data_IF_286010982583
#
_entry.id   IF_286010982583
#
_cell.length_a   1.000
_cell.length_b   1.000
_cell.length_c   1.000
_cell.angle_alpha   90.00
_cell.angle_beta   90.00
_cell.angle_gamma   90.00
#
_symmetry.space_group_name_H-M   'P 1'
#
loop_
_entity.id
_entity.type
_entity.pdbx_description
1 polymer ?
#
# COMPACT_ATOMS: atom_id res chain seq x y z
N UNK A 1 -19.89 -4.15 -5.91
CA UNK A 1 -21.30 -4.61 -5.17
C UNK A 1 -21.18 -4.36 -4.02
N UNK A 2 -19.91 -4.39 -2.73
CA UNK A 2 -19.79 -4.68 -1.44
C UNK A 2 -19.53 -3.16 -1.17
N UNK A 3 -18.62 -2.17 -1.67
CA UNK A 3 -18.27 -0.77 -1.30
C UNK A 3 -19.63 0.23 -1.25
N UNK A 4 -21.15 -0.29 -1.84
CA UNK A 4 -22.34 0.63 -1.99
C UNK A 4 -22.80 0.11 -0.39
N UNK A 5 -22.59 -1.03 0.00
CA UNK A 5 -23.13 -1.60 0.99
C UNK A 5 -22.85 -0.85 2.58
N UNK A 6 -21.44 -0.30 2.52
CA UNK A 6 -20.64 0.44 3.67
C UNK A 6 -21.70 1.61 4.12
N UNK A 7 -21.47 2.47 3.09
CA UNK A 7 -21.51 3.77 2.74
C UNK A 7 -23.40 3.94 2.77
N UNK A 8 -24.15 3.29 2.40
CA UNK A 8 -25.84 2.66 2.68
C UNK A 8 -25.50 2.11 4.29
N UNK A 9 -25.28 0.63 4.85
CA UNK A 9 -25.33 0.83 6.11
C UNK A 9 -25.76 2.20 6.87
N UNK A 10 -23.86 3.14 6.78
CA UNK A 10 -23.97 4.44 7.81
C UNK A 10 -25.24 4.65 7.25
N UNK A 11 -25.47 5.24 6.29
CA UNK A 11 -26.70 5.99 5.71
C UNK A 11 -28.51 5.72 6.43
N UNK A 12 -28.14 4.09 6.07
CA UNK A 12 -29.30 3.47 6.59
C UNK A 12 -29.68 3.71 8.48
N UNK A 13 -28.38 4.10 8.80
CA UNK A 13 -28.65 3.73 10.12
C UNK A 13 -28.85 5.11 10.76
N UNK A 14 -27.65 6.37 9.97
CA UNK A 14 -28.58 7.68 10.08
C UNK A 14 -30.22 7.99 9.93
N UNK A 15 -30.37 7.67 8.77
CA UNK A 15 -31.95 7.69 8.36
C UNK A 15 -32.75 6.95 9.57
N UNK A 16 -32.78 5.57 9.97
CA UNK A 16 -33.47 4.97 11.03
C UNK A 16 -32.93 5.83 12.50
N UNK A 17 -32.17 6.20 12.84
CA UNK A 17 -32.04 7.25 14.12
C UNK A 17 -33.17 8.59 14.23
N UNK A 18 -32.88 8.95 12.83
CA UNK A 18 -34.05 10.04 12.75
C UNK A 18 -35.29 9.89 12.50
N UNK A 19 -35.35 8.67 11.66
CA UNK A 19 -37.14 8.07 11.24
C UNK A 19 -38.00 7.84 13.09
N UNK A 20 -36.80 7.17 13.50
CA UNK A 20 -37.39 6.89 14.63
C UNK A 20 -37.28 8.98 16.37
N UNK A 21 -36.62 9.25 16.09
CA UNK A 21 -37.20 10.37 16.36
C UNK A 21 -37.97 10.77 15.99
N UNK A 22 -38.39 11.34 14.68
CA UNK A 22 -39.27 12.03 14.12
C UNK A 22 -40.55 11.13 15.00
N UNK A 23 -40.91 9.72 14.88
CA UNK A 23 -41.81 9.04 15.42
C UNK A 23 -41.90 9.32 16.54
N UNK A 24 -40.89 9.01 17.43
CA UNK A 24 -41.13 9.53 19.28
C UNK A 24 -41.41 11.16 19.15
N UNK A 25 -40.83 12.00 18.45
CA UNK A 25 -41.73 13.51 18.29
C UNK A 25 -42.95 13.18 18.42
N UNK A 26 -43.51 12.58 17.47
CA UNK A 26 -45.26 12.56 16.71
C UNK A 26 -46.03 12.15 18.00
N UNK A 27 -45.31 11.07 18.69
CA UNK A 27 -45.47 10.61 20.12
C UNK A 27 -45.84 11.20 21.09
N UNK A 28 -45.29 12.42 21.40
CA UNK A 28 -45.33 13.22 22.50
C UNK A 28 -44.40 12.77 23.11
N UNK A 29 -43.37 11.94 23.26
CA UNK A 29 -42.48 10.88 23.92
C UNK A 29 -40.94 12.10 23.57
N UNK A 30 -41.06 13.84 23.99
CA UNK A 30 -39.84 14.56 23.46
C UNK A 30 -38.45 14.34 23.96
N UNK A 31 -38.69 13.63 25.42
CA UNK A 31 -36.94 13.23 26.01
C UNK A 31 -36.72 12.23 25.25
N UNK A 32 -37.29 10.73 24.68
CA UNK A 32 -36.58 10.23 24.08
C UNK A 32 -36.57 10.35 22.94
N UNK A 33 -37.30 11.06 22.14
CA UNK A 33 -36.87 11.63 20.43
C UNK A 33 -35.44 12.44 20.09
N UNK A 34 -35.16 13.35 21.06
CA UNK A 34 -34.32 13.99 21.61
C UNK A 34 -33.25 13.18 21.57
N UNK A 35 -33.27 12.49 22.74
CA UNK A 35 -32.14 11.24 22.47
C UNK A 35 -31.74 10.68 21.18
N UNK A 36 -32.52 10.42 20.54
CA UNK A 36 -32.45 9.32 19.07
C UNK A 36 -31.88 10.39 18.47
N UNK A 37 -32.04 11.54 18.08
CA UNK A 37 -31.73 13.00 16.75
C UNK A 37 -30.64 13.41 17.95
N UNK A 38 -30.29 13.44 19.00
CA UNK A 38 -28.91 13.32 19.54
C UNK A 38 -27.67 12.61 19.50
N UNK A 39 -28.12 10.81 18.85
CA UNK A 39 -27.30 9.92 18.66
C UNK A 39 -27.26 9.72 16.86
N UNK A 40 -28.00 10.47 16.41
CA UNK A 40 -27.90 10.65 15.01
C UNK A 40 -26.91 11.62 14.32
N UNK A 41 -26.94 12.60 15.63
CA UNK A 41 -26.38 13.60 14.91
C UNK A 41 -24.55 13.12 15.54
N UNK A 42 -24.77 12.33 16.33
CA UNK A 42 -23.23 11.83 16.56
C UNK A 42 -23.03 10.86 15.10
N UNK A 43 -23.72 10.13 15.15
CA UNK A 43 -23.23 8.99 14.14
C UNK A 43 -22.82 10.34 12.27
N UNK A 44 -23.71 11.64 12.16
CA UNK A 44 -22.97 12.41 11.14
C UNK A 44 -22.06 13.25 11.93
N UNK A 45 -21.31 13.79 12.62
CA UNK A 45 -20.51 14.24 12.99
C UNK A 45 -19.38 13.34 12.88
N UNK A 46 -19.53 11.59 13.22
CA UNK A 46 -18.08 10.80 13.02
C UNK A 46 -17.96 10.58 11.53
N UNK A 47 -19.09 10.67 10.74
CA UNK A 47 -19.33 10.39 9.32
C UNK A 47 -18.35 11.39 8.57
N UNK A 48 -18.43 12.84 9.76
CA UNK A 48 -18.35 13.88 8.92
C UNK A 48 -16.60 13.52 8.88
N UNK A 49 -16.12 13.27 9.48
CA UNK A 49 -15.11 13.45 10.42
C UNK A 49 -14.15 12.19 9.33
N UNK A 50 -14.36 11.08 9.40
CA UNK A 50 -13.76 9.87 8.65
C UNK A 50 -14.21 10.52 7.15
N UNK A 51 -15.00 11.32 6.51
CA UNK A 51 -15.06 11.57 5.07
C UNK A 51 -13.68 12.96 4.71
N UNK A 52 -13.53 13.60 6.03
CA UNK A 52 -12.77 14.65 5.95
C UNK A 52 -11.58 13.97 5.94
N UNK A 53 -11.25 12.95 6.95
CA UNK A 53 -10.14 12.37 6.92
C UNK A 53 -9.25 11.54 5.22
N UNK A 54 -10.49 11.38 4.88
CA UNK A 54 -10.24 10.27 3.35
C UNK A 54 -9.56 11.61 2.64
N UNK A 55 -10.53 12.28 2.62
CA UNK A 55 -10.18 13.63 1.48
C UNK A 55 -9.13 14.26 1.69
N UNK A 56 -8.41 14.77 3.02
CA UNK A 56 -7.23 15.06 3.74
C UNK A 56 -6.06 14.29 2.96
N UNK A 57 -6.82 12.96 3.21
CA UNK A 57 -5.58 11.96 2.60
C UNK A 57 -5.04 11.63 0.82
N UNK A 58 -6.64 12.18 0.65
CA UNK A 58 -6.34 12.00 -1.15
C UNK A 58 -5.67 13.11 -1.27
N UNK A 59 -5.75 14.29 -0.82
CA UNK A 59 -4.59 15.34 -1.15
C UNK A 59 -3.51 14.90 -0.80
N UNK A 60 -2.97 14.78 0.35
CA UNK A 60 -1.67 13.72 0.34
C UNK A 60 -0.99 12.92 -0.45
N UNK A 61 -2.38 12.30 -1.15
CA UNK A 61 -1.48 11.37 -2.08
C UNK A 61 -1.64 11.84 -3.88
N UNK A 62 -2.31 12.83 -3.82
CA UNK A 62 -2.22 13.61 -4.89
C UNK A 62 -1.13 14.60 -5.14
N UNK A 63 -0.88 15.25 -4.01
CA UNK A 63 0.81 16.13 -3.72
C UNK A 63 1.71 15.14 -3.86
N UNK A 64 1.65 13.90 -3.82
CA UNK A 64 3.18 12.76 -4.13
C UNK A 64 3.02 12.09 -5.31
N UNK A 65 2.05 12.66 -6.12
CA UNK A 65 1.68 12.20 -7.50
C UNK A 65 0.67 11.07 -8.03
N UNK A 66 0.87 10.51 -6.66
CA UNK A 66 -0.66 9.42 -6.57
C UNK A 66 -1.78 9.65 -6.96
N UNK A 67 -2.22 9.21 -7.90
CA UNK A 67 -3.93 9.57 -8.31
C UNK A 67 -4.54 8.16 -8.01
N UNK A 68 -4.68 8.08 -6.57
CA UNK A 68 -5.41 7.34 -6.35
C UNK A 68 -6.92 7.79 -5.21
N UNK A 69 -7.80 7.45 -5.57
CA UNK A 69 -8.80 7.51 -4.37
C UNK A 69 -9.09 6.62 -3.74
N UNK A 70 -8.93 7.10 -2.36
CA UNK A 70 -8.82 6.20 -1.27
C UNK A 70 -10.27 6.17 -0.58
N UNK A 71 -11.58 7.07 -0.91
CA UNK A 71 -12.41 6.97 -0.71
C UNK A 71 -13.34 6.02 -1.71
N UNK A 72 -12.76 5.72 -2.73
CA UNK A 72 -13.41 4.53 -3.77
C UNK A 72 -12.68 3.37 -3.68
N UNK A 73 -13.02 2.37 -2.97
CA UNK A 73 -12.53 1.12 -2.54
C UNK A 73 -11.95 0.59 -4.10
N UNK A 74 -13.08 0.64 -5.18
CA UNK A 74 -12.48 -0.07 -6.68
C UNK A 74 -10.96 0.62 -6.86
N UNK A 75 -10.99 1.72 -6.91
CA UNK A 75 -9.60 2.69 -7.35
C UNK A 75 -8.38 1.94 -6.18
N UNK A 76 -8.84 1.81 -4.72
CA UNK A 76 -7.69 1.67 -3.94
C UNK A 76 -7.14 -0.02 -4.55
N UNK A 77 -8.14 -0.78 -4.15
CA UNK A 77 -8.02 -2.38 -4.58
C UNK A 77 -7.22 -2.15 -6.25
N UNK A 78 -7.39 -1.46 -7.40
CA UNK A 78 -6.87 -1.93 -8.44
C UNK A 78 -5.77 -1.25 -8.31
N UNK A 79 -5.14 -0.10 -7.25
CA UNK A 79 -3.74 0.72 -7.46
C UNK A 79 -2.69 -0.19 -6.91
N UNK A 80 -3.41 -0.87 -5.60
CA UNK A 80 -2.77 -2.17 -4.54
C UNK A 80 -2.36 -3.65 -5.63
N UNK A 81 -3.23 -3.68 -6.55
CA UNK A 81 -3.19 -5.11 -7.38
C UNK A 81 -2.20 -4.50 -8.91
N UNK A 82 -1.96 -3.09 -9.00
CA UNK A 82 -0.67 -2.79 -10.00
C UNK A 82 0.48 -2.27 -9.28
N UNK A 83 0.66 -1.93 -8.02
CA UNK A 83 1.56 -2.18 -7.00
C UNK A 83 2.13 -3.36 -6.81
N UNK A 84 1.39 -4.37 -6.53
CA UNK A 84 1.42 -5.69 -6.54
C UNK A 84 2.36 -6.10 -8.15
N UNK A 85 1.70 -6.23 -9.09
CA UNK A 85 2.48 -6.65 -9.94
C UNK A 85 3.82 -5.67 -10.82
N UNK A 86 3.82 -4.17 -10.58
CA UNK A 86 5.18 -3.58 -10.21
C UNK A 86 6.25 -4.36 -9.67
N UNK A 87 5.99 -4.72 -8.48
CA UNK A 87 6.82 -4.94 -7.37
C UNK A 87 7.10 -6.55 -7.90
N UNK A 88 6.35 -7.11 -8.47
CA UNK A 88 6.37 -8.55 -9.15
C UNK A 88 7.18 -8.76 -10.37
N UNK A 89 7.06 -7.51 -11.32
CA UNK A 89 8.12 -7.51 -12.68
C UNK A 89 9.51 -7.21 -11.93
N UNK A 90 9.69 -5.59 -10.89
CA UNK A 90 11.01 -5.89 -10.45
C UNK A 90 11.13 -6.70 -9.71
N UNK A 91 11.10 -7.91 -9.09
CA UNK A 91 12.05 -9.09 -8.54
C UNK A 91 11.80 -9.88 -9.60
N UNK A 92 11.09 -10.02 -10.81
CA UNK A 92 11.82 -10.66 -11.72
C UNK A 92 12.73 -10.64 -12.47
N UNK A 93 12.79 -8.82 -12.98
CA UNK A 93 13.81 -8.63 -13.25
C UNK A 93 15.58 -8.67 -12.82
N UNK A 94 15.49 -8.46 -11.41
CA UNK A 94 16.47 -8.94 -10.71
C UNK A 94 16.71 -10.36 -10.66
N UNK A 95 15.60 -11.13 -10.55
CA UNK A 95 15.98 -12.38 -11.02
C UNK A 95 16.39 -13.31 -12.44
N UNK A 96 15.75 -12.54 -13.21
CA UNK A 96 16.34 -12.93 -14.86
C UNK A 96 17.88 -12.70 -15.24
N UNK A 97 18.74 -11.19 -14.54
CA UNK A 97 19.81 -10.63 -14.33
C UNK A 97 20.52 -11.62 -13.97
N UNK A 98 19.97 -12.09 -12.22
CA UNK A 98 20.83 -13.04 -11.32
C UNK A 98 21.02 -14.33 -12.67
N UNK A 99 19.96 -15.17 -13.05
CA UNK A 99 20.16 -16.08 -14.22
C UNK A 99 20.82 -16.28 -14.93
N UNK A 100 21.25 -14.74 -15.59
CA UNK A 100 21.93 -14.41 -16.84
C UNK A 100 23.46 -14.71 -16.72
N UNK A 101 23.70 -14.06 -15.33
CA UNK A 101 24.97 -14.23 -14.93
C UNK A 101 25.19 -15.52 -14.46
N UNK A 102 24.47 -15.87 -13.82
CA UNK A 102 24.77 -17.33 -13.29
C UNK A 102 25.00 -18.72 -14.82
N UNK A 103 24.37 -18.56 -15.70
CA UNK A 103 24.27 -19.09 -17.03
C UNK A 103 25.68 -18.53 -17.70
N UNK A 104 26.17 -17.93 -17.90
CA UNK A 104 27.30 -17.03 -18.41
C UNK A 104 28.33 -17.87 -17.75
N UNK A 105 28.72 -17.70 -16.07
CA UNK A 105 29.88 -18.51 -15.60
C UNK A 105 29.42 -19.87 -15.67
N UNK A 106 28.45 -20.62 -15.66
CA UNK A 106 28.49 -21.53 -15.89
C UNK A 106 29.10 -22.15 -17.38
N UNK A 107 28.51 -21.41 -18.91
CA UNK A 107 29.09 -21.71 -19.54
C UNK A 107 30.36 -21.43 -19.62
N UNK A 108 30.72 -20.55 -19.05
CA UNK A 108 32.52 -20.32 -19.23
C UNK A 108 33.35 -21.27 -18.14
N UNK A 109 32.51 -21.84 -17.19
CA UNK A 109 33.30 -22.94 -16.10
C UNK A 109 32.95 -24.36 -17.05
N UNK A 110 32.51 -24.61 -17.87
CA UNK A 110 32.13 -25.39 -19.08
C UNK A 110 33.50 -26.16 -19.92
N UNK A 111 34.43 -24.99 -20.40
CA UNK A 111 35.08 -25.08 -20.91
C UNK A 111 36.61 -24.83 -20.63
N UNK A 112 37.79 -25.88 -20.28
CA UNK A 112 38.97 -25.66 -19.42
C UNK A 112 40.02 -24.49 -20.11
N UNK A 113 39.70 -24.10 -20.88
CA UNK A 113 40.25 -22.67 -21.32
C UNK A 113 39.56 -21.41 -20.85
N UNK A 114 38.59 -21.55 -20.76
CA UNK A 114 37.42 -20.28 -20.07
C UNK A 114 37.15 -20.22 -18.98
N UNK A 115 37.61 -21.98 -17.59
CA UNK A 115 37.16 -21.42 -16.48
C UNK A 115 37.68 -20.56 -15.61
N UNK A 116 39.06 -19.87 -15.96
CA UNK A 116 39.33 -18.51 -15.40
C UNK A 116 38.69 -17.28 -15.62
N UNK A 117 38.11 -17.10 -16.75
CA UNK A 117 37.18 -16.10 -16.52
C UNK A 117 35.21 -16.13 -15.89
N UNK A 118 35.60 -17.72 -15.50
CA UNK A 118 34.22 -17.81 -14.65
C UNK A 118 34.49 -17.28 -13.49
N UNK A 119 35.66 -17.22 -12.91
CA UNK A 119 36.11 -17.15 -11.87
C UNK A 119 36.58 -15.21 -11.73
N UNK A 120 37.04 -15.04 -12.31
CA UNK A 120 37.42 -13.43 -12.93
C UNK A 120 35.37 -12.41 -12.79
N UNK A 121 34.83 -13.07 -13.85
CA UNK A 121 33.49 -13.01 -13.49
C UNK A 121 32.42 -12.62 -12.45
N UNK A 122 33.13 -14.17 -11.80
CA UNK A 122 32.29 -14.27 -10.25
C UNK A 122 32.35 -13.43 -9.33
N UNK A 123 34.06 -12.83 -9.62
CA UNK A 123 34.51 -11.45 -8.54
C UNK A 123 34.00 -10.94 -8.79
N UNK A 124 33.97 -10.23 -10.13
CA UNK A 124 33.33 -9.26 -10.91
C UNK A 124 31.80 -8.68 -10.63
N UNK A 125 31.05 -9.44 -10.43
CA UNK A 125 29.16 -9.72 -10.31
C UNK A 125 29.22 -10.12 -8.99
N UNK A 126 30.05 -10.86 -7.77
CA UNK A 126 29.46 -11.26 -6.64
C UNK A 126 28.86 -10.06 -5.74
N UNK A 127 28.97 -8.70 -5.79
CA UNK A 127 28.01 -7.90 -4.96
C UNK A 127 26.90 -7.65 -5.81
N UNK A 128 26.78 -7.40 -7.09
CA UNK A 128 25.66 -7.17 -7.98
C UNK A 128 24.27 -8.33 -7.86
N UNK A 129 24.91 -9.85 -7.69
CA UNK A 129 23.89 -10.34 -7.65
C UNK A 129 23.70 -10.95 -6.30
N UNK A 130 24.57 -10.65 -5.06
CA UNK A 130 24.18 -10.27 -3.67
C UNK A 130 23.10 -9.29 -3.28
N UNK A 131 22.95 -8.30 -4.03
CA UNK A 131 22.29 -7.20 -3.95
C UNK A 131 20.77 -7.39 -4.45
N UNK A 132 20.79 -7.96 -5.92
CA UNK A 132 20.14 -8.48 -6.58
C UNK A 132 18.96 -9.36 -5.84
N UNK A 133 19.85 -11.06 -5.48
CA UNK A 133 19.24 -11.46 -4.54
C UNK A 133 18.06 -10.94 -3.16
N UNK A 134 18.83 -10.07 -2.18
CA UNK A 134 18.11 -8.90 -1.81
C UNK A 134 16.80 -8.48 -2.25
N UNK A 135 16.92 -7.62 -3.22
CA UNK A 135 15.75 -6.84 -3.79
C UNK A 135 15.10 -7.75 -4.90
N UNK A 136 15.32 -8.72 -5.13
CA UNK A 136 14.25 -9.60 -5.90
C UNK A 136 13.22 -10.47 -4.64
N UNK A 137 13.87 -10.87 -3.30
CA UNK A 137 13.29 -11.03 -2.50
C UNK A 137 12.33 -10.07 -1.54
N UNK A 138 12.87 -9.11 -1.65
CA UNK A 138 12.32 -7.64 -1.19
C UNK A 138 11.07 -7.27 -1.88
N UNK A 139 11.16 -7.37 -3.17
CA UNK A 139 9.68 -6.91 -3.96
C UNK A 139 9.12 -7.75 -3.96
N UNK A 140 9.51 -9.19 -3.74
CA UNK A 140 8.74 -10.52 -4.10
C UNK A 140 7.79 -10.67 -2.88
N UNK A 141 7.86 -10.01 -1.45
CA UNK A 141 7.18 -9.66 -0.30
C UNK A 141 6.15 -9.04 -0.40
N UNK A 142 7.02 -7.90 -1.09
CA UNK A 142 6.10 -6.89 -1.37
C UNK A 142 4.83 -6.57 -2.17
N UNK A 143 5.24 -7.34 -3.12
CA UNK A 143 4.13 -7.92 -3.97
C UNK A 143 3.23 -9.28 -3.40
N UNK A 144 3.62 -9.52 -2.48
CA UNK A 144 2.36 -10.45 -1.89
C UNK A 144 1.43 -9.61 -0.58
N UNK A 145 2.27 -8.63 -0.14
CA UNK A 145 1.78 -7.94 0.93
C UNK A 145 0.90 -6.94 0.28
N UNK A 146 1.23 -6.41 -1.09
CA UNK A 146 0.30 -5.49 -1.83
C UNK A 146 -1.22 -6.61 -2.51
N UNK A 147 -0.44 -7.66 -2.49
CA UNK A 147 -2.32 -8.38 -3.46
C UNK A 147 -3.25 -8.74 -2.00
N UNK A 148 -2.64 -9.21 -0.90
CA UNK A 148 -3.23 -9.46 0.43
C UNK A 148 -3.75 -8.21 0.79
N UNK A 149 -3.16 -7.04 0.70
CA UNK A 149 -3.78 -5.58 1.23
C UNK A 149 -5.27 -5.57 -0.37
N UNK A 150 -4.59 -6.17 -0.80
CA UNK A 150 -5.81 -5.41 -1.76
C UNK A 150 -6.73 -6.37 -2.03
N UNK A 151 -7.16 -7.44 -1.37
CA UNK A 151 -8.39 -7.87 -1.12
C UNK A 151 -8.97 -8.10 0.02
N UNK A 152 -8.32 -7.21 0.69
CA UNK A 152 -8.60 -6.87 2.34
C UNK A 152 -8.94 -5.59 2.80
N UNK A 153 -8.39 -4.54 1.66
CA UNK A 153 -8.95 -3.29 1.73
C UNK A 153 -9.83 -2.95 1.56
N UNK A 154 -10.95 -3.38 0.90
CA UNK A 154 -12.18 -2.91 1.35
C UNK A 154 -13.09 -3.57 2.41
N UNK A 155 -12.79 -3.96 3.15
CA UNK A 155 -13.10 -4.68 4.67
C UNK A 155 -12.33 -3.91 5.76
N UNK A 156 -11.21 -3.74 5.29
CA UNK A 156 -10.28 -2.93 6.26
C UNK A 156 -11.22 -1.72 6.20
N UNK A 157 -11.54 -0.89 5.28
CA UNK A 157 -11.87 0.87 5.27
C UNK A 157 -13.56 0.26 5.30
N UNK A 158 -14.27 -0.45 5.00
CA UNK A 158 -15.94 -1.06 5.73
C UNK A 158 -15.87 -0.52 6.98
N UNK A 159 -15.10 -1.77 7.70
CA UNK A 159 -14.91 -1.92 8.77
C UNK A 159 -14.72 -1.00 9.62
N UNK A 160 -13.81 -0.01 9.10
CA UNK A 160 -13.32 0.98 9.97
C UNK A 160 -13.81 1.93 9.78
N UNK A 161 -14.85 2.59 8.71
CA UNK A 161 -15.69 3.53 8.96
C UNK A 161 -16.67 2.96 9.73
N UNK A 162 -17.46 1.87 9.76
CA UNK A 162 -18.75 1.62 10.38
C UNK A 162 -18.37 1.32 11.76
N UNK A 163 -17.35 1.29 12.22
CA UNK A 163 -17.01 0.95 13.83
C UNK A 163 -17.06 2.78 13.94
N UNK A 164 -16.44 3.44 13.11
CA UNK A 164 -16.13 4.78 13.83
C UNK A 164 -17.48 5.36 14.73
N UNK A 165 -18.32 5.53 14.18
CA UNK A 165 -19.16 6.41 14.88
C UNK A 165 -19.92 5.10 16.43
N UNK A 166 -19.52 3.71 16.80
CA UNK A 166 -19.47 3.64 17.66
C UNK A 166 -19.20 3.52 18.71
N UNK A 167 -19.55 4.36 20.04
CA UNK A 167 -18.39 4.53 21.36
C UNK A 167 -17.70 3.34 21.94
N UNK A 168 -18.17 2.36 22.00
CA UNK A 168 -17.27 1.66 22.52
C UNK A 168 -16.11 0.63 21.03
N UNK A 169 -16.63 0.85 19.99
CA UNK A 169 -15.49 0.51 19.63
C UNK A 169 -14.64 1.17 18.13
N UNK A 170 -15.11 2.43 18.62
CA UNK A 170 -14.41 3.79 18.01
C UNK A 170 -12.83 3.54 17.79
N UNK A 171 -12.12 2.96 18.54
CA UNK A 171 -10.91 3.40 18.44
C UNK A 171 -9.99 2.51 18.13
N UNK A 172 -11.16 1.10 17.47
CA UNK A 172 -10.49 0.06 17.29
C UNK A 172 -10.83 0.45 15.48
N UNK A 173 -12.26 0.77 15.35
CA UNK A 173 -12.36 1.65 13.94
C UNK A 173 -11.53 2.63 13.64
N UNK A 174 -11.05 3.41 14.20
CA UNK A 174 -9.76 4.77 14.18
C UNK A 174 -8.80 4.03 13.63
N UNK A 175 -7.90 2.73 14.44
CA UNK A 175 -6.85 2.15 14.21
C UNK A 175 -7.06 1.64 13.08
N UNK A 176 -8.30 0.90 12.35
CA UNK A 176 -8.63 0.37 10.98
C UNK A 176 -8.51 1.52 9.76
N UNK A 177 -8.91 2.38 10.03
CA UNK A 177 -8.87 3.38 8.95
C UNK A 177 -7.54 4.18 8.99
N UNK A 178 -6.58 4.47 10.13
CA UNK A 178 -5.43 4.44 10.20
C UNK A 178 -4.30 3.96 9.08
N UNK A 179 -4.58 1.93 9.38
CA UNK A 179 -3.70 1.48 8.91
C UNK A 179 -3.77 1.27 7.55
N UNK A 180 -5.53 1.18 6.90
CA UNK A 180 -5.59 1.41 5.78
C UNK A 180 -5.13 2.60 4.96
N UNK A 181 -5.67 3.85 5.47
CA UNK A 181 -4.73 5.03 4.73
C UNK A 181 -3.21 4.87 4.81
N UNK A 182 -2.24 4.68 5.66
CA UNK A 182 -1.18 4.32 5.99
C UNK A 182 -0.29 3.36 4.80
N UNK A 183 -1.17 2.17 4.94
CA UNK A 183 -0.75 1.04 3.87
C UNK A 183 -0.98 1.37 2.40
N UNK A 184 -2.11 1.95 2.17
CA UNK A 184 -2.38 1.93 0.81
C UNK A 184 -1.35 3.16 0.26
N UNK A 185 -1.24 4.40 0.94
CA UNK A 185 -0.45 5.42 0.68
C UNK A 185 0.81 4.84 0.67
N UNK A 186 1.51 4.13 1.02
CA UNK A 186 3.04 3.89 1.54
C UNK A 186 3.03 2.44 0.20
N UNK A 187 2.46 1.85 -0.14
CA UNK A 187 2.26 0.53 -1.06
C UNK A 187 2.69 0.97 -2.62
N UNK A 188 1.87 1.99 -2.57
CA UNK A 188 1.63 2.90 -3.35
C UNK A 188 2.38 3.83 -3.96
N UNK A 189 3.20 4.47 -3.43
CA UNK A 189 4.47 5.22 -3.47
C UNK A 189 5.50 4.41 -3.41
N UNK A 190 5.80 3.37 -2.65
CA UNK A 190 6.82 2.70 -2.74
C UNK A 190 6.50 1.74 -4.41
N UNK A 191 5.49 1.78 -4.85
CA UNK A 191 5.65 1.15 -6.40
C UNK A 191 6.04 2.08 -7.50
N UNK A 192 5.77 3.84 -7.13
CA UNK A 192 5.33 4.44 -7.92
C UNK A 192 7.40 4.56 -8.30
N UNK A 193 7.88 4.98 -6.71
CA UNK A 193 9.29 4.43 -6.76
C UNK A 193 10.09 3.25 -7.41
N UNK A 194 9.62 2.42 -7.45
CA UNK A 194 9.61 0.72 -8.16
C UNK A 194 9.67 0.86 -9.49
N UNK A 195 8.55 1.37 -9.85
CA UNK A 195 8.25 2.15 -11.37
C UNK A 195 9.22 2.57 -12.51
N UNK A 196 9.78 3.97 -11.20
CA UNK A 196 10.59 4.49 -11.91
C UNK A 196 12.15 3.66 -12.48
N UNK A 197 12.49 3.12 -11.34
CA UNK A 197 13.62 2.39 -11.39
C UNK A 197 13.72 1.55 -12.41
N UNK A 198 12.46 0.62 -12.79
CA UNK A 198 12.12 -0.28 -13.46
C UNK A 198 12.58 0.28 -14.74
N UNK A 199 12.07 1.73 -15.42
CA UNK A 199 12.15 2.36 -16.80
C UNK A 199 13.87 1.78 -16.90
N UNK A 200 14.39 2.53 -15.90
CA UNK A 200 16.36 2.77 -15.97
C UNK A 200 16.97 0.83 -15.92
N UNK A 201 15.84 -0.33 -15.40
CA UNK A 201 16.54 -1.46 -15.78
C UNK A 201 16.68 -1.51 -17.09
N UNK A 202 17.80 -2.74 -17.48
CA UNK A 202 17.96 -3.15 -18.80
C UNK A 202 17.98 -4.79 -18.00
N UNK A 203 16.95 -5.50 -18.51
CA UNK A 203 16.94 -7.08 -18.62
C UNK A 203 17.99 -7.71 -19.73
N UNK A 204 18.88 -8.46 -19.76
CA UNK A 204 19.66 -8.81 -20.33
C UNK A 204 18.95 -9.77 -21.24
N UNK A 205 19.28 -10.15 -22.82
CA UNK A 205 18.87 -10.98 -23.51
C UNK A 205 19.61 -12.13 -23.90
N UNK A 206 19.19 -13.57 -23.99
CA UNK A 206 20.33 -14.66 -24.66
C UNK A 206 20.86 -14.36 -25.95
N UNK A 207 19.80 -13.18 -26.62
CA UNK A 207 20.06 -12.73 -28.39
C UNK A 207 20.82 -11.79 -28.56
N UNK A 208 21.49 -11.44 -27.68
CA UNK A 208 22.12 -10.09 -27.82
C UNK A 208 24.14 -10.63 -27.16
N UNK A 209 24.61 -10.39 -28.29
CA UNK A 209 25.81 -10.86 -28.21
C UNK A 209 26.68 -9.97 -27.56
N UNK A 210 26.39 -8.77 -27.34
CA UNK A 210 26.82 -7.82 -26.44
C UNK A 210 26.24 -7.84 -24.80
N UNK A 211 25.12 -8.55 -24.85
CA UNK A 211 24.54 -8.10 -23.15
C UNK A 211 25.91 -9.64 -22.44
N UNK A 212 25.49 -10.55 -23.39
CA UNK A 212 26.73 -10.99 -22.77
C UNK A 212 28.82 -10.61 -22.25
N UNK A 213 28.89 -10.15 -23.04
CA UNK A 213 30.03 -9.64 -23.11
C UNK A 213 29.61 -8.25 -21.80
N UNK A 214 28.47 -7.04 -21.80
CA UNK A 214 28.31 -6.31 -20.99
C UNK A 214 27.66 -6.38 -19.64
N UNK A 215 27.93 -8.09 -19.36
CA UNK A 215 26.97 -8.72 -18.49
C UNK A 215 27.36 -8.05 -16.96
N UNK A 216 28.11 -8.11 -16.76
CA UNK A 216 28.94 -7.24 -15.34
C UNK A 216 28.34 -5.94 -15.10
N UNK A 217 28.39 -5.00 -16.23
CA UNK A 217 27.97 -3.66 -16.58
C UNK A 217 26.31 -3.74 -16.46
N UNK A 218 25.74 -4.44 -16.88
CA UNK A 218 24.26 -4.90 -16.56
C UNK A 218 23.58 -5.20 -15.61
N UNK A 219 24.08 -5.93 -14.56
CA UNK A 219 24.52 -6.54 -13.23
C UNK A 219 24.46 -5.36 -12.24
N UNK A 220 25.70 -4.68 -12.30
CA UNK A 220 26.19 -3.23 -11.74
C UNK A 220 24.89 -2.47 -11.79
N UNK A 221 24.31 -2.49 -13.07
CA UNK A 221 23.59 -1.05 -13.29
C UNK A 221 22.14 -1.33 -12.54
N UNK A 222 21.97 -2.44 -12.58
CA UNK A 222 20.13 -2.80 -12.43
C UNK A 222 20.91 -3.25 -10.90
N UNK A 223 21.55 -3.54 -10.21
CA UNK A 223 22.10 -3.88 -9.09
C UNK A 223 21.49 -2.03 -8.30
N UNK A 224 22.62 -1.32 -8.64
CA UNK A 224 22.37 0.24 -8.28
C UNK A 224 21.01 0.84 -8.38
N UNK A 225 20.04 0.73 -9.23
CA UNK A 225 18.83 1.13 -9.69
C UNK A 225 18.14 0.24 -9.03
N UNK A 226 17.91 -0.92 -8.71
CA UNK A 226 17.32 -1.27 -7.93
C UNK A 226 17.02 -1.72 -6.57
N UNK A 227 18.52 -1.82 -5.87
CA UNK A 227 19.04 -1.68 -4.74
C UNK A 227 18.41 -0.16 -4.30
N UNK A 228 18.52 1.25 -5.03
CA UNK A 228 18.06 2.12 -4.69
C UNK A 228 16.49 2.58 -4.45
N UNK A 229 15.84 1.81 -5.14
CA UNK A 229 14.36 2.03 -5.02
C UNK A 229 13.65 0.74 -4.17
N UNK A 230 14.46 -0.04 -3.65
CA UNK A 230 14.54 -1.01 -2.63
C UNK A 230 14.49 -0.19 -1.58
N UNK A 231 15.86 0.65 -1.15
CA UNK A 231 15.94 1.58 0.04
C UNK A 231 14.40 2.51 0.35
N UNK A 232 14.59 3.47 -0.88
CA UNK A 232 13.44 4.74 -0.60
C UNK A 232 12.24 3.50 -0.57
N UNK A 233 11.73 2.61 -1.25
CA UNK A 233 10.59 1.96 -0.91
C UNK A 233 10.40 1.54 0.74
N UNK A 234 11.56 1.15 1.39
CA UNK A 234 11.58 0.70 2.45
C UNK A 234 11.52 1.89 3.13
N UNK A 235 12.21 2.86 3.14
CA UNK A 235 11.60 4.40 3.74
C UNK A 235 10.57 4.80 3.72
N UNK A 236 9.53 4.68 2.27
CA UNK A 236 8.38 5.38 2.19
C UNK A 236 7.70 4.33 3.02
N UNK A 237 7.90 3.10 3.44
CA UNK A 237 6.94 2.02 4.26
C UNK A 237 7.23 2.23 5.79
N UNK A 238 8.45 2.42 6.25
CA UNK A 238 8.49 3.33 7.35
C UNK A 238 7.49 4.73 7.83
N UNK A 239 8.05 5.60 6.63
CA UNK A 239 7.37 6.91 6.67
C UNK A 239 5.67 6.68 6.68
N UNK A 240 5.12 5.75 6.39
CA UNK A 240 3.85 5.17 6.05
C UNK A 240 3.58 4.78 7.40
N UNK A 241 4.26 3.59 8.16
CA UNK A 241 4.39 3.24 9.46
C UNK A 241 3.69 3.93 10.59
N UNK A 242 4.65 4.92 10.53
CA UNK A 242 5.08 6.03 11.53
C UNK A 242 3.50 7.36 11.39
N UNK A 243 3.60 7.22 10.59
CA UNK A 243 2.38 8.44 9.86
C UNK A 243 1.18 7.34 10.28
N UNK A 244 1.02 6.19 10.07
CA UNK A 244 -0.75 5.00 10.36
C UNK A 244 -0.62 5.94 11.91
N UNK A 245 0.74 5.41 12.56
CA UNK A 245 0.68 5.49 14.10
C UNK A 245 0.44 7.11 14.63
N UNK A 246 0.94 7.80 13.91
CA UNK A 246 0.44 8.85 14.24
C UNK A 246 -0.95 9.42 14.05
N UNK A 247 -1.85 9.06 12.78
CA UNK A 247 -2.60 9.10 12.59
C UNK A 247 -3.68 8.18 13.45
N UNK A 248 -3.79 6.85 13.72
CA UNK A 248 -4.46 6.22 14.98
C UNK A 248 -4.07 7.10 16.34
N UNK A 249 -3.06 7.83 16.66
CA UNK A 249 -3.13 8.37 18.08
C UNK A 249 -3.65 9.70 18.14
N UNK A 250 -3.52 10.22 17.04
CA UNK A 250 -4.38 11.53 16.46
C UNK A 250 -6.10 11.46 16.55
N UNK A 251 -6.64 10.40 15.94
CA UNK A 251 -7.83 10.04 15.90
C UNK A 251 -8.32 10.07 17.37
N UNK A 252 -7.21 9.13 17.80
CA UNK A 252 -7.64 8.90 19.38
C UNK A 252 -7.63 9.83 20.41
N UNK A 253 -7.01 11.12 19.80
CA UNK A 253 -6.94 12.21 20.58
C UNK A 253 -7.75 13.54 20.24
N UNK A 254 -8.77 13.49 18.95
CA UNK A 254 -9.39 14.08 18.47
C UNK A 254 -10.99 13.52 19.47
N UNK A 255 -10.77 11.94 19.81
CA UNK A 255 -12.32 11.50 19.71
C UNK A 255 -12.13 11.62 21.46
N UNK A 256 -11.63 11.70 21.73
CA UNK A 256 -11.49 11.61 23.64
C UNK A 256 -11.66 13.23 24.24
N UNK A 257 -11.39 14.26 23.36
CA UNK A 257 -11.62 15.43 22.97
C UNK A 257 -13.56 15.73 23.25
N UNK A 258 -13.66 14.96 21.49
CA UNK A 258 -15.26 15.61 21.25
C UNK A 258 -16.33 14.05 22.62
N UNK A 259 -15.89 13.39 23.21
CA UNK A 259 -16.16 12.23 24.04
C UNK A 259 -16.42 13.03 25.29
N UNK A 260 -15.53 14.25 26.09
CA UNK A 260 -15.99 14.61 26.98
C UNK A 260 -16.77 16.44 26.75
N UNK A 261 -17.20 16.33 26.10
CA UNK A 261 -18.18 17.54 25.64
C UNK A 261 -19.37 17.36 25.58
#
# INVERSE_FOLDING_TARGET
MESIFSWAILAAALTTYFALGVIRWILGQRREALLEFEKGMHVAVYLLVVLLMLRAAEEISSSLGLEVRLSDPLSAESTLRQAASTFWNASRAAVDVVLFVSTERAILAAAPLTTPLSSVLGAATGWSVTELSITAIFFMHLSFAADALSRVATLILSLGASLTPVPALRKAGAALLAAYLSAVISLSYAALLTHDALQNVRVPSAASPMDWVKVAEIAGDAAVSLGSAATKAGVALAMGSVAGVGLASFFGSIYISLTRL
#
